data_IF_713666014273
#
_entry.id   IF_713666014273
#
_cell.length_a   1.000
_cell.length_b   1.000
_cell.length_c   1.000
_cell.angle_alpha   90.00
_cell.angle_beta   90.00
_cell.angle_gamma   90.00
#
_symmetry.space_group_name_H-M   'P 1'
#
loop_
_entity.id
_entity.type
_entity.pdbx_description
1 polymer ?
#
# COMPACT_ATOMS: atom_id res chain seq x y z
N UNK A 1 28.75 27.95 -6.70
CA UNK A 1 29.04 26.59 -6.14
C UNK A 1 27.23 26.07 -4.96
N UNK A 2 27.63 27.34 -3.92
CA UNK A 2 26.43 27.67 -2.35
C UNK A 2 25.23 26.85 -3.46
N UNK A 3 25.30 27.88 -4.48
CA UNK A 3 23.49 27.59 -4.97
C UNK A 3 23.06 26.11 -5.47
N UNK A 4 24.04 25.59 -5.80
CA UNK A 4 24.34 24.30 -6.40
C UNK A 4 23.68 22.87 -4.53
N UNK A 5 24.49 23.47 -3.67
CA UNK A 5 24.34 22.97 -2.50
C UNK A 5 22.88 22.82 -2.25
N UNK A 6 22.83 24.17 -2.24
CA UNK A 6 21.31 24.38 -1.52
C UNK A 6 20.46 23.72 -2.27
N UNK A 7 20.47 23.52 -3.57
CA UNK A 7 19.39 23.10 -4.55
C UNK A 7 19.38 21.58 -4.20
N UNK A 8 20.36 20.99 -3.52
CA UNK A 8 20.53 19.53 -3.74
C UNK A 8 19.99 18.95 -2.67
N UNK A 9 20.48 20.15 -1.20
CA UNK A 9 19.71 20.09 0.22
C UNK A 9 18.24 19.93 -0.10
N UNK A 10 17.93 20.87 -0.94
CA UNK A 10 16.36 21.00 -1.03
C UNK A 10 15.36 19.72 -1.71
N UNK A 11 16.03 19.26 -2.60
CA UNK A 11 15.82 18.40 -3.13
C UNK A 11 15.44 16.62 -2.22
N UNK A 12 16.80 16.55 -1.61
CA UNK A 12 16.91 15.85 -0.46
C UNK A 12 15.43 16.01 0.49
N UNK A 13 15.80 16.97 1.17
CA UNK A 13 14.42 17.61 2.04
C UNK A 13 13.27 17.08 1.69
N UNK A 14 12.86 17.82 0.41
CA UNK A 14 11.10 17.37 -0.35
C UNK A 14 10.76 16.13 -0.59
N UNK A 15 11.94 15.65 -1.04
CA UNK A 15 12.15 13.90 -1.06
C UNK A 15 12.06 13.48 0.22
N UNK A 16 12.82 13.39 1.39
CA UNK A 16 12.29 12.86 3.02
C UNK A 16 10.62 13.21 3.47
N UNK A 17 10.29 14.74 2.69
CA UNK A 17 8.99 15.02 3.79
C UNK A 17 7.63 13.92 2.60
N UNK A 18 7.84 13.71 1.52
CA UNK A 18 7.11 12.75 0.26
C UNK A 18 6.89 11.25 1.42
N UNK A 19 8.48 10.88 1.68
CA UNK A 19 8.50 9.59 1.77
C UNK A 19 7.90 9.01 3.02
N UNK A 20 7.74 10.94 4.01
CA UNK A 20 7.09 10.86 5.33
C UNK A 20 5.55 10.57 5.16
N UNK A 21 5.13 11.18 4.10
CA UNK A 21 3.72 11.91 4.03
C UNK A 21 3.40 10.05 3.13
N UNK A 22 3.99 9.15 2.43
CA UNK A 22 3.56 8.17 1.92
C UNK A 22 3.67 7.20 3.32
N UNK A 23 4.73 6.96 4.05
CA UNK A 23 4.32 6.22 5.30
C UNK A 23 3.47 6.26 6.65
N UNK A 24 2.57 7.87 6.32
CA UNK A 24 1.71 8.05 6.91
C UNK A 24 0.23 7.59 5.86
N UNK A 25 0.25 7.68 4.95
CA UNK A 25 -0.82 7.27 3.88
C UNK A 25 -0.56 5.57 4.40
N UNK A 26 0.25 5.09 4.22
CA UNK A 26 0.61 3.26 4.88
C UNK A 26 -0.42 3.14 5.87
N UNK A 27 0.33 3.89 7.16
CA UNK A 27 -0.29 3.42 8.28
C UNK A 27 -1.59 3.08 8.14
N UNK A 28 -2.31 4.34 7.57
CA UNK A 28 -3.98 5.11 7.91
C UNK A 28 -4.70 4.38 6.90
N UNK A 29 -4.33 4.63 5.67
CA UNK A 29 -4.94 4.52 4.45
C UNK A 29 -4.69 3.01 3.50
N UNK A 30 -3.93 2.48 3.58
CA UNK A 30 -3.57 1.50 2.84
C UNK A 30 -3.60 0.12 3.45
N UNK A 31 -3.40 0.15 4.49
CA UNK A 31 -3.59 -1.35 5.85
C UNK A 31 -5.62 -1.38 5.80
N UNK A 32 -5.83 -0.05 5.94
CA UNK A 32 -7.54 -0.37 5.82
C UNK A 32 -8.31 -0.34 4.93
N UNK A 33 -7.79 -0.38 3.68
CA UNK A 33 -8.92 -0.29 2.46
C UNK A 33 -8.32 -1.43 1.31
N UNK A 34 -9.74 -2.00 1.33
CA UNK A 34 -9.41 -3.20 0.50
C UNK A 34 -10.04 -3.23 -0.78
N UNK A 35 -9.06 -2.75 -1.47
CA UNK A 35 -9.22 -2.14 -2.97
C UNK A 35 -8.79 -3.62 -3.97
N UNK A 36 -8.79 -3.67 -4.74
CA UNK A 36 -8.24 -4.26 -5.99
C UNK A 36 -7.18 -3.41 -6.56
N UNK A 37 -6.40 -3.92 -6.97
CA UNK A 37 -4.83 -3.62 -7.69
C UNK A 37 -4.78 -2.73 -8.61
N UNK A 38 -6.05 -2.96 -9.42
CA UNK A 38 -5.69 -2.16 -10.50
C UNK A 38 -6.90 -0.69 -10.61
N UNK A 39 -6.90 -0.70 -8.84
CA UNK A 39 -7.71 0.66 -9.07
C UNK A 39 -6.64 1.77 -8.88
N UNK A 40 -6.22 1.46 -7.95
CA UNK A 40 -4.46 2.80 -7.78
C UNK A 40 -3.90 2.75 -8.63
N UNK A 41 -3.68 1.76 -9.60
CA UNK A 41 -3.40 1.98 -10.81
C UNK A 41 -3.49 2.61 -11.71
N UNK A 42 -5.08 2.59 -12.25
CA UNK A 42 -5.64 3.19 -13.03
C UNK A 42 -5.86 4.54 -12.95
N UNK A 43 -5.99 4.65 -11.53
CA UNK A 43 -6.07 6.48 -11.11
C UNK A 43 -4.33 7.47 -11.24
N UNK A 44 -3.22 6.25 -11.11
CA UNK A 44 -2.10 6.19 -11.44
C UNK A 44 -1.68 6.75 -13.05
N UNK A 45 -2.28 6.00 -13.97
CA UNK A 45 -1.93 6.17 -14.88
C UNK A 45 -3.07 7.59 -15.53
N UNK A 46 -4.24 7.40 -15.65
CA UNK A 46 -5.34 8.23 -15.90
C UNK A 46 -4.77 10.12 -15.05
N UNK A 47 -4.07 10.17 -13.66
CA UNK A 47 -3.48 11.22 -13.68
C UNK A 47 -2.46 11.60 -14.34
N UNK A 48 -1.37 10.62 -14.14
CA UNK A 48 -0.15 10.75 -15.58
C UNK A 48 -0.38 11.25 -16.60
N UNK A 49 -1.44 10.74 -17.54
CA UNK A 49 -2.29 10.92 -19.12
C UNK A 49 -2.42 12.67 -18.36
N UNK A 50 -3.22 12.72 -17.65
CA UNK A 50 -3.58 14.02 -17.71
C UNK A 50 -2.47 14.48 -17.34
N UNK A 51 -1.36 14.81 -16.76
CA UNK A 51 -0.18 15.37 -16.52
C UNK A 51 0.25 15.81 -17.35
N UNK A 52 0.61 14.88 -18.68
CA UNK A 52 0.77 14.92 -19.65
C UNK A 52 0.54 15.68 -20.84
N UNK A 53 -0.86 15.49 -20.84
CA UNK A 53 -1.70 16.00 -22.51
C UNK A 53 -2.12 17.06 -22.42
N UNK A 54 -2.93 17.04 -20.76
CA UNK A 54 -3.61 18.01 -20.28
C UNK A 54 -3.29 19.52 -19.84
N UNK A 55 -2.04 19.34 -19.15
CA UNK A 55 -1.34 19.98 -18.26
C UNK A 55 -2.23 21.13 -17.83
N UNK A 56 -2.37 20.65 -16.28
CA UNK A 56 -3.52 21.46 -15.75
C UNK A 56 -2.58 23.20 -15.27
N UNK A 57 -3.66 23.93 -15.87
CA UNK A 57 -3.17 25.80 -15.37
C UNK A 57 -3.50 25.65 -14.30
N UNK A 58 -2.25 26.26 -13.60
CA UNK A 58 -2.54 26.94 -11.75
C UNK A 58 -1.91 25.64 -11.18
N UNK A 59 -1.08 26.21 -10.33
CA UNK A 59 -0.08 25.79 -9.76
C UNK A 59 -0.80 24.23 -8.06
N UNK A 60 -1.76 24.59 -7.61
CA UNK A 60 -2.47 24.51 -6.82
C UNK A 60 -2.97 22.91 -7.62
N UNK A 61 -3.69 23.14 -8.64
CA UNK A 61 -4.16 22.05 -9.67
C UNK A 61 -3.25 20.95 -9.82
N UNK A 62 -2.12 21.10 -10.55
CA UNK A 62 -1.08 20.88 -10.54
C UNK A 62 -0.08 20.04 -9.69
N UNK A 63 0.06 20.87 -8.71
CA UNK A 63 0.09 19.96 -7.09
C UNK A 63 -0.57 18.57 -7.17
N UNK A 64 -2.15 19.13 -6.88
CA UNK A 64 -2.88 18.19 -5.98
C UNK A 64 -3.07 17.18 -6.74
N UNK A 65 -2.80 17.21 -8.61
CA UNK A 65 -2.96 16.37 -9.26
C UNK A 65 -1.61 15.56 -9.37
N UNK A 66 -0.35 15.66 -9.13
CA UNK A 66 0.86 15.09 -9.10
C UNK A 66 0.68 14.14 -7.47
N UNK A 67 0.94 14.87 -6.55
CA UNK A 67 0.31 14.20 -5.06
C UNK A 67 -0.73 13.15 -5.50
N UNK A 68 -1.43 13.25 -5.72
CA UNK A 68 -2.74 12.11 -6.10
C UNK A 68 -2.12 11.21 -6.98
N UNK A 69 -1.45 11.31 -8.22
CA UNK A 69 -1.16 10.06 -9.18
C UNK A 69 0.52 9.66 -8.43
N UNK A 70 1.24 10.23 -7.56
CA UNK A 70 2.28 9.84 -6.80
C UNK A 70 2.34 8.79 -6.02
N UNK A 71 0.88 9.06 -5.22
CA UNK A 71 0.58 8.46 -4.20
C UNK A 71 -0.19 7.12 -4.35
N UNK A 72 -1.56 7.14 -5.13
CA UNK A 72 -2.02 5.93 -5.86
C UNK A 72 -0.46 5.15 -6.76
N UNK A 73 0.34 5.70 -7.09
CA UNK A 73 1.44 4.56 -7.90
C UNK A 73 1.94 3.94 -6.69
N UNK A 74 2.65 4.62 -5.43
CA UNK A 74 3.04 4.21 -4.33
C UNK A 74 2.03 2.98 -3.79
N UNK A 75 0.65 3.35 -3.59
CA UNK A 75 -0.25 2.61 -3.14
C UNK A 75 -0.11 1.40 -3.75
N UNK A 76 -0.17 1.60 -5.17
CA UNK A 76 -0.08 0.22 -6.28
C UNK A 76 1.18 -0.72 -5.88
N UNK A 77 2.43 -0.06 -5.77
CA UNK A 77 3.51 -0.88 -5.51
C UNK A 77 3.49 -1.49 -4.45
N UNK A 78 2.75 -0.58 -3.15
CA UNK A 78 3.11 -1.29 -1.78
C UNK A 78 1.82 -2.60 -2.05
N UNK A 79 0.63 -2.64 -2.31
CA UNK A 79 -0.27 -3.69 -2.74
C UNK A 79 0.51 -4.71 -3.54
N UNK A 80 2.22 -4.70 -4.49
CA UNK A 80 2.59 -5.76 -4.85
C UNK A 80 3.14 -6.01 -4.06
N UNK A 81 4.09 -5.70 -3.49
CA UNK A 81 5.16 -5.94 -2.51
C UNK A 81 4.35 -6.60 -1.17
N UNK A 82 3.50 -6.60 -0.92
CA UNK A 82 2.86 -6.85 0.18
C UNK A 82 1.98 -8.01 0.41
N UNK A 83 1.47 -8.14 -1.26
CA UNK A 83 0.20 -8.73 -1.31
C UNK A 83 -1.14 -8.78 -0.64
N UNK A 84 -1.36 -7.04 -1.37
CA UNK A 84 -2.23 -6.52 -0.22
C UNK A 84 -2.69 -6.36 1.17
N UNK A 85 -3.93 -5.90 1.83
CA UNK A 85 -3.50 -5.44 3.51
C UNK A 85 -3.54 -6.89 3.85
N UNK A 86 -2.69 -7.35 4.51
CA UNK A 86 -2.70 -8.46 5.88
C UNK A 86 -4.09 -8.74 6.23
N UNK A 87 -4.55 -9.72 5.86
CA UNK A 87 -5.99 -10.51 6.93
C UNK A 87 -5.80 -10.40 8.48
N UNK A 88 -5.69 -9.27 8.82
CA UNK A 88 -5.55 -8.76 10.42
C UNK A 88 -6.69 -9.64 11.58
N UNK A 89 -7.88 -10.48 10.54
CA UNK A 89 -8.82 -11.26 10.93
C UNK A 89 -8.28 -13.18 10.79
N UNK A 90 -7.45 -13.45 10.22
CA UNK A 90 -6.94 -15.30 10.28
C UNK A 90 -7.24 -15.80 11.46
N UNK A 91 -8.28 -15.92 11.66
CA UNK A 91 -8.55 -16.93 13.11
C UNK A 91 -7.22 -17.73 13.53
N UNK A 92 -6.61 -17.29 14.46
CA UNK A 92 -5.51 -18.31 15.36
C UNK A 92 -5.99 -19.78 14.47
N UNK A 93 -5.86 -20.47 13.86
CA UNK A 93 -6.18 -22.11 14.07
C UNK A 93 -5.47 -22.68 14.62
N UNK A 94 -5.51 -22.39 15.93
CA UNK A 94 -5.16 -23.02 17.27
C UNK A 94 -5.68 -24.80 17.08
N UNK A 95 -4.25 -25.25 16.30
CA UNK A 95 -4.39 -26.73 15.74
C UNK A 95 -3.91 -27.38 17.33
N UNK A 96 -5.98 -27.65 17.90
CA UNK A 96 -5.78 -28.66 19.14
C UNK A 96 -5.32 -30.00 18.26
N UNK A 97 -4.76 -30.55 19.40
CA UNK A 97 -4.24 -32.48 19.50
C UNK A 97 -5.68 -32.99 19.11
N UNK A 98 -5.27 -33.39 17.88
CA UNK A 98 -6.59 -34.51 18.03
C UNK A 98 -6.62 -35.94 19.06
N UNK A 99 -7.69 -36.08 19.91
CA UNK A 99 -8.61 -36.68 21.15
C UNK A 99 -7.08 -38.28 20.54
N UNK A 100 -6.71 -39.08 21.49
CA UNK A 100 -6.16 -40.30 20.97
C UNK A 100 -7.54 -41.30 20.64
N UNK A 101 -7.39 -41.88 19.67
CA UNK A 101 -8.61 -43.12 19.31
C UNK A 101 -8.49 -43.87 20.00
N UNK A 102 -9.76 -43.96 21.19
CA UNK A 102 -9.92 -44.73 21.75
C UNK A 102 -9.71 -46.12 21.56
N UNK A 103 -8.86 -46.90 21.87
CA UNK A 103 -8.99 -48.43 21.54
C UNK A 103 -9.95 -49.56 21.70
N UNK A 104 -10.43 -49.29 23.02
CA UNK A 104 -11.44 -50.24 23.39
C UNK A 104 -13.12 -50.35 22.53
N UNK A 105 -13.46 -48.56 21.91
CA UNK A 105 -14.65 -48.56 21.18
C UNK A 105 -14.71 -49.96 19.90
N UNK A 106 -13.50 -50.42 19.44
CA UNK A 106 -13.75 -51.77 18.88
C UNK A 106 -13.69 -52.70 19.07
N UNK A 107 -13.40 -52.58 20.45
CA UNK A 107 -13.75 -54.43 20.89
C UNK A 107 -14.74 -54.94 20.92
N UNK A 108 -15.53 -55.64 19.80
CA UNK A 108 -16.85 -56.69 19.96
C UNK A 108 -16.42 -57.18 21.23
N UNK A 109 -17.04 -57.81 21.75
CA UNK A 109 -16.77 -59.01 23.31
C UNK A 109 -17.48 -60.32 22.58
N UNK A 110 -16.58 -61.20 22.36
CA UNK A 110 -17.17 -62.41 21.72
C UNK A 110 -18.10 -63.16 22.95
#
# INVERSE_FOLDING_TARGET
>A
MVNFLISALYLVIMFAVLLGIIMLCKKWVFTKIRINKFIPLAVAIIGFAIQLFVRPEGMVIQMIVMAVTVISFFWFMDIQQTGGPKKSNEKKIVIKPKAKPNRLKNQKND
#
